data_IF_960887612300
#
_entry.id   IF_960887612300
#
_cell.length_a   1.000
_cell.length_b   1.000
_cell.length_c   1.000
_cell.angle_alpha   90.00
_cell.angle_beta   90.00
_cell.angle_gamma   90.00
#
_symmetry.space_group_name_H-M   'P 1'
#
loop_
_entity.id
_entity.type
_entity.pdbx_description
1 polymer ?
#
# COMPACT_ATOMS: atom_id res chain seq x y z
N UNK A 1 53.24 -23.05 25.65
CA UNK A 1 52.68 -21.82 25.12
C UNK A 1 51.67 -22.21 23.70
N UNK A 2 50.21 -21.88 23.65
CA UNK A 2 49.84 -22.65 22.50
C UNK A 2 49.62 -21.80 21.16
N UNK A 3 49.48 -21.83 20.19
CA UNK A 3 49.63 -21.03 19.00
C UNK A 3 48.62 -19.84 19.01
N UNK A 4 48.51 -18.83 18.24
CA UNK A 4 47.70 -17.29 18.62
C UNK A 4 46.53 -18.16 18.03
N UNK A 5 45.24 -17.46 18.39
CA UNK A 5 44.30 -17.81 17.58
C UNK A 5 43.96 -17.08 16.69
N UNK A 6 43.77 -17.22 15.53
CA UNK A 6 43.36 -16.16 14.32
C UNK A 6 42.26 -14.80 14.78
N UNK A 7 42.91 -13.76 14.15
CA UNK A 7 42.02 -12.68 14.10
C UNK A 7 40.56 -13.03 13.78
N UNK A 8 39.34 -12.16 14.19
CA UNK A 8 38.34 -12.39 13.83
C UNK A 8 38.32 -11.99 12.41
N UNK A 9 37.46 -12.39 11.04
CA UNK A 9 36.94 -12.13 10.23
C UNK A 9 36.59 -10.96 10.22
N UNK A 10 37.37 -9.35 9.32
CA UNK A 10 36.98 -8.47 9.44
C UNK A 10 35.61 -8.43 8.91
N UNK A 11 34.62 -7.56 9.65
CA UNK A 11 32.96 -7.28 9.13
C UNK A 11 33.02 -6.78 7.56
N UNK A 12 32.12 -7.08 6.64
CA UNK A 12 31.98 -5.96 5.42
C UNK A 12 32.05 -5.49 5.07
N UNK A 13 32.95 -4.50 4.88
CA UNK A 13 32.45 -2.63 4.61
C UNK A 13 31.99 -2.43 3.55
N UNK A 14 30.52 -2.91 3.16
CA UNK A 14 30.29 -2.21 1.78
C UNK A 14 29.14 -1.86 1.64
N UNK A 15 28.49 -0.86 2.53
CA UNK A 15 27.09 0.22 1.32
C UNK A 15 27.56 1.57 1.44
N UNK A 16 27.32 2.03 0.11
CA UNK A 16 27.58 3.33 -0.65
C UNK A 16 27.26 4.25 0.51
N UNK A 17 27.90 4.93 1.55
CA UNK A 17 27.62 5.85 2.97
C UNK A 17 26.40 6.58 3.09
N UNK A 18 25.66 7.02 1.67
CA UNK A 18 24.01 7.72 1.53
C UNK A 18 23.60 6.40 1.33
N UNK A 19 23.23 5.24 0.98
CA UNK A 19 21.92 4.37 0.83
C UNK A 19 21.84 4.16 2.68
N UNK A 20 23.42 3.76 3.00
CA UNK A 20 22.94 2.97 4.21
C UNK A 20 22.15 4.76 5.15
N UNK A 21 22.77 5.72 5.17
CA UNK A 21 21.83 6.70 5.45
C UNK A 21 20.44 7.01 5.54
N UNK A 22 19.93 6.82 4.37
CA UNK A 22 18.49 7.04 3.74
C UNK A 22 18.03 5.62 4.16
N UNK A 23 18.46 4.41 4.38
CA UNK A 23 17.58 3.70 5.19
C UNK A 23 17.43 3.70 6.81
N UNK A 24 18.98 4.19 7.23
CA UNK A 24 18.39 4.82 8.76
C UNK A 24 17.76 6.09 8.87
N UNK A 25 17.53 6.56 7.95
CA UNK A 25 16.20 7.78 8.15
C UNK A 25 15.00 7.12 8.23
N UNK A 26 15.44 6.05 7.51
CA UNK A 26 13.60 5.77 6.84
C UNK A 26 13.48 4.85 8.02
N UNK A 27 14.14 4.13 8.94
CA UNK A 27 13.64 3.30 9.97
C UNK A 27 13.89 4.01 11.20
N UNK A 28 14.74 5.06 11.59
CA UNK A 28 13.94 6.40 12.55
C UNK A 28 12.67 7.06 12.11
N UNK A 29 12.54 7.36 11.44
CA UNK A 29 11.14 7.75 11.13
C UNK A 29 10.11 7.44 11.40
N UNK A 30 9.99 5.79 10.51
CA UNK A 30 8.99 5.16 10.89
C UNK A 30 8.45 4.69 12.25
N UNK A 31 9.99 4.66 12.77
CA UNK A 31 10.10 4.21 14.75
C UNK A 31 9.31 5.29 15.51
N UNK A 32 9.72 6.48 14.66
CA UNK A 32 9.30 7.16 15.78
C UNK A 32 7.84 7.97 15.45
N UNK A 33 7.49 7.74 14.01
CA UNK A 33 6.40 8.23 13.67
C UNK A 33 4.95 6.82 15.03
N UNK A 34 5.81 5.47 14.89
CA UNK A 34 5.16 4.37 15.22
C UNK A 34 4.88 4.66 16.98
N UNK A 35 5.56 4.98 17.37
CA UNK A 35 5.94 5.27 18.64
C UNK A 35 5.55 6.75 19.27
N UNK A 36 5.42 7.62 18.72
CA UNK A 36 4.25 8.41 19.11
C UNK A 36 2.59 8.34 18.93
N UNK A 37 2.18 7.35 17.70
CA UNK A 37 1.06 7.30 17.73
C UNK A 37 0.47 6.35 18.77
N UNK A 38 1.19 4.67 19.31
CA UNK A 38 1.04 3.93 20.05
C UNK A 38 0.18 4.63 21.06
N UNK A 39 0.56 5.41 21.96
CA UNK A 39 -0.34 5.86 23.18
C UNK A 39 -1.61 6.80 22.97
N UNK A 40 -2.14 7.03 21.75
CA UNK A 40 -3.01 8.18 21.23
C UNK A 40 -4.03 7.42 20.45
N UNK A 41 -3.48 6.59 19.50
CA UNK A 41 -4.18 5.81 18.11
C UNK A 41 -5.07 4.50 19.08
N UNK A 42 -5.72 4.23 18.97
CA UNK A 42 -6.45 2.63 19.14
C UNK A 42 -6.08 1.47 18.11
N UNK A 43 -5.92 0.48 18.36
CA UNK A 43 -5.22 -0.33 17.47
C UNK A 43 -6.05 -0.75 16.61
N UNK A 44 -7.52 -0.59 17.15
CA UNK A 44 -8.75 -1.15 16.39
C UNK A 44 -9.11 -0.21 15.01
N UNK A 45 -8.76 1.10 15.61
CA UNK A 45 -9.41 2.13 14.36
C UNK A 45 -8.22 1.98 13.24
N UNK A 46 -6.86 1.57 13.51
CA UNK A 46 -5.54 1.18 12.62
C UNK A 46 -5.82 -0.07 11.68
N UNK A 47 -6.54 -1.11 12.73
CA UNK A 47 -6.58 -2.49 11.76
C UNK A 47 -8.06 -2.30 11.03
N UNK A 48 -9.22 -1.33 11.24
CA UNK A 48 -10.74 -1.06 10.41
C UNK A 48 -9.83 -0.61 9.08
N UNK A 49 -9.12 0.32 8.96
CA UNK A 49 -8.17 0.78 7.64
C UNK A 49 -7.66 -0.33 7.57
N UNK A 50 -7.04 -1.02 7.94
CA UNK A 50 -6.00 -2.23 7.00
C UNK A 50 -7.37 -3.21 6.30
N UNK A 51 -8.19 -3.62 7.14
CA UNK A 51 -8.86 -4.43 6.58
C UNK A 51 -10.24 -3.75 5.77
N UNK A 52 -10.34 -2.41 5.63
CA UNK A 52 -11.07 -2.19 5.02
C UNK A 52 -10.20 -2.29 3.20
N UNK A 53 -9.53 -2.07 3.13
CA UNK A 53 -8.26 -1.92 2.14
C UNK A 53 -7.47 -3.81 1.86
N UNK A 54 -8.11 -4.49 2.45
CA UNK A 54 -8.07 -5.25 2.23
C UNK A 54 -8.48 -6.58 0.80
N UNK A 55 -7.85 -7.04 -0.23
CA UNK A 55 -8.29 -7.42 -1.01
C UNK A 55 -9.38 -8.50 -0.97
N UNK A 56 -9.70 -9.26 -0.08
CA UNK A 56 -10.53 -10.32 0.60
C UNK A 56 -12.33 -9.60 0.48
N UNK A 57 -12.28 -8.43 0.90
CA UNK A 57 -13.35 -7.80 0.49
C UNK A 57 -13.29 -6.89 -0.76
N UNK A 58 -12.46 -6.61 -1.65
CA UNK A 58 -12.20 -5.65 -2.43
C UNK A 58 -12.75 -6.36 -3.94
N UNK A 59 -12.02 -7.56 -3.67
CA UNK A 59 -12.18 -8.79 -5.13
C UNK A 59 -14.17 -9.04 -5.17
N UNK A 60 -14.26 -9.65 -3.87
CA UNK A 60 -15.67 -10.02 -4.54
C UNK A 60 -17.05 -8.91 -4.54
N UNK A 61 -16.59 -7.93 -3.76
CA UNK A 61 -17.95 -6.70 -4.09
C UNK A 61 -17.39 -6.37 -5.20
N UNK A 62 -16.19 -6.08 -6.37
CA UNK A 62 -16.17 -5.12 -7.80
C UNK A 62 -16.48 -6.82 -8.91
N UNK A 63 -16.25 -7.89 -8.29
CA UNK A 63 -16.86 -9.24 -8.96
C UNK A 63 -18.27 -9.32 -8.66
N UNK A 64 -18.94 -9.05 -8.12
CA UNK A 64 -20.17 -8.59 -7.82
C UNK A 64 -20.84 -7.86 -8.62
N UNK A 65 -20.33 -6.67 -8.48
CA UNK A 65 -21.28 -5.44 -8.98
C UNK A 65 -20.68 -5.43 -10.91
N UNK A 66 -19.74 -6.36 -11.26
CA UNK A 66 -19.48 -6.51 -13.06
C UNK A 66 -20.66 -7.38 -13.55
N UNK A 67 -21.04 -8.33 -12.62
CA UNK A 67 -22.02 -9.39 -13.05
C UNK A 67 -23.25 -8.63 -13.36
N UNK A 68 -23.83 -7.46 -12.10
CA UNK A 68 -25.10 -6.49 -12.25
C UNK A 68 -24.88 -6.08 -13.03
N UNK A 69 -26.29 -5.06 -13.49
CA UNK A 69 -26.68 -4.18 -14.22
C UNK A 69 -26.69 -2.83 -14.00
N UNK A 70 -25.40 -2.52 -13.44
CA UNK A 70 -25.11 -1.45 -12.72
C UNK A 70 -24.98 -0.34 -13.91
N UNK A 71 -25.33 0.84 -13.59
CA UNK A 71 -24.58 2.01 -14.32
C UNK A 71 -23.24 2.13 -13.96
N UNK A 72 -22.56 1.48 -12.59
CA UNK A 72 -21.17 1.68 -12.56
C UNK A 72 -20.04 0.39 -13.41
N UNK A 73 -20.95 0.04 -14.28
CA UNK A 73 -20.43 -1.20 -15.19
C UNK A 73 -19.50 -0.96 -16.16
N UNK A 74 -19.08 0.12 -16.74
CA UNK A 74 -18.04 0.17 -17.72
C UNK A 74 -16.66 0.48 -16.65
N UNK A 75 -16.55 1.20 -15.36
CA UNK A 75 -15.90 1.26 -14.31
C UNK A 75 -15.12 0.26 -13.81
N UNK A 76 -15.68 -1.23 -13.96
CA UNK A 76 -15.56 -2.25 -12.95
C UNK A 76 -14.74 -3.03 -13.92
N UNK A 77 -14.39 -3.03 -15.14
CA UNK A 77 -12.76 -4.01 -16.05
C UNK A 77 -12.18 -3.08 -15.44
N UNK A 78 -11.65 -1.86 -15.76
CA UNK A 78 -10.22 -1.10 -15.09
C UNK A 78 -10.20 -0.93 -14.26
N UNK A 79 -11.35 -1.60 -12.91
CA UNK A 79 -11.20 -1.59 -11.10
C UNK A 79 -10.64 -3.46 -11.19
N UNK A 80 -11.28 -4.11 -11.36
CA UNK A 80 -10.66 -5.44 -11.79
C UNK A 80 -9.48 -5.90 -11.74
N UNK A 81 -9.38 -5.90 -12.80
CA UNK A 81 -7.76 -5.93 -14.16
C UNK A 81 -6.98 -5.32 -13.58
N UNK A 82 -7.09 -4.32 -12.94
CA UNK A 82 -6.09 -2.95 -12.28
C UNK A 82 -5.84 -3.58 -11.02
N UNK A 83 -7.19 -4.13 -9.90
CA UNK A 83 -6.92 -5.10 -9.19
C UNK A 83 -5.49 -6.32 -8.92
N UNK A 84 -5.93 -7.02 -9.72
CA UNK A 84 -5.47 -7.92 -10.39
C UNK A 84 -4.08 -7.74 -10.47
N UNK A 85 -3.59 -7.13 -11.33
CA UNK A 85 -2.24 -6.07 -11.66
C UNK A 85 -1.20 -6.09 -10.23
N UNK A 86 -2.36 -4.94 -9.46
CA UNK A 86 -1.81 -4.53 -8.46
C UNK A 86 -1.25 -5.59 -7.80
N UNK A 87 -1.83 -6.59 -7.33
CA UNK A 87 -1.53 -7.77 -6.93
C UNK A 87 -0.24 -8.55 -7.48
N UNK A 88 -0.53 -8.69 -8.56
CA UNK A 88 0.46 -9.44 -9.51
C UNK A 88 1.70 -8.58 -9.37
N UNK A 89 2.22 -7.28 -9.53
CA UNK A 89 3.42 -6.78 -9.37
C UNK A 89 3.62 -6.29 -8.20
N UNK A 90 3.11 -6.02 -7.39
CA UNK A 90 3.36 -6.40 -5.49
C UNK A 90 4.19 -7.22 -5.44
N UNK A 91 3.11 -8.71 -5.68
CA UNK A 91 3.93 -9.73 -5.24
C UNK A 91 5.09 -10.11 -6.09
N UNK A 92 5.41 -9.63 -7.10
CA UNK A 92 6.76 -9.98 -7.86
C UNK A 92 7.85 -9.09 -7.25
N UNK A 93 7.33 -8.09 -7.32
CA UNK A 93 8.69 -6.85 -6.43
C UNK A 93 8.33 -7.21 -5.11
N UNK A 94 8.04 -7.85 -4.46
CA UNK A 94 7.87 -8.43 -3.02
C UNK A 94 8.93 -9.70 -3.16
N UNK A 95 9.30 -10.46 -3.60
CA UNK A 95 9.71 -11.44 -4.04
C UNK A 95 11.15 -11.44 -4.76
N UNK A 96 11.49 -10.20 -5.41
CA UNK A 96 12.95 -9.54 -6.02
C UNK A 96 13.46 -8.70 -4.26
N UNK A 97 12.95 -8.24 -3.78
CA UNK A 97 13.32 -6.97 -3.28
C UNK A 97 13.31 -7.61 -1.71
N UNK A 98 12.59 -8.82 -1.34
CA UNK A 98 12.71 -9.37 -0.04
C UNK A 98 13.11 -8.74 1.44
N UNK A 99 12.70 -7.08 1.38
CA UNK A 99 12.84 -6.40 2.26
C UNK A 99 12.58 -7.27 3.79
N UNK A 100 12.95 -7.13 4.68
CA UNK A 100 12.12 -7.50 5.80
C UNK A 100 11.40 -6.37 6.48
N UNK A 101 10.33 -7.12 7.37
CA UNK A 101 9.36 -5.67 7.91
C UNK A 101 9.99 -5.24 9.49
N UNK A 102 9.44 -3.85 10.02
CA UNK A 102 10.18 -3.42 10.75
C UNK A 102 9.80 -4.41 12.10
N UNK A 103 10.71 -4.16 12.94
CA UNK A 103 10.87 -4.95 14.08
C UNK A 103 10.83 -4.88 15.56
N UNK A 104 10.20 -3.86 15.32
CA UNK A 104 9.23 -3.36 16.43
C UNK A 104 7.88 -3.76 16.94
N UNK A 105 7.33 -3.97 15.46
CA UNK A 105 5.95 -4.80 15.73
C UNK A 105 5.73 -5.76 16.58
N UNK A 106 5.63 -5.27 18.06
CA UNK A 106 5.49 -6.13 19.54
C UNK A 106 3.73 -6.53 19.42
N UNK A 107 2.83 -5.68 18.57
CA UNK A 107 1.28 -6.40 18.56
C UNK A 107 1.44 -7.97 18.07
N UNK A 108 0.82 -8.72 18.99
CA UNK A 108 0.85 -10.04 18.88
C UNK A 108 -0.34 -10.62 18.31
N UNK A 109 -0.98 -9.63 17.03
CA UNK A 109 -1.90 -10.15 16.33
C UNK A 109 -1.02 -9.79 14.94
N UNK A 110 0.00 -10.44 14.92
CA UNK A 110 -0.10 -11.57 13.09
C UNK A 110 -0.96 -12.22 13.08
N UNK A 111 -2.32 -11.70 12.04
CA UNK A 111 -3.26 -12.56 11.36
C UNK A 111 -2.73 -13.54 10.91
N UNK A 112 -2.68 -15.28 11.18
CA UNK A 112 -1.98 -16.08 10.82
C UNK A 112 -2.26 -16.29 8.91
N UNK A 113 -2.40 -14.99 8.25
CA UNK A 113 -2.79 -15.43 6.98
C UNK A 113 -1.84 -14.57 6.00
N UNK A 114 -1.32 -15.52 5.17
CA UNK A 114 -0.20 -15.81 4.18
C UNK A 114 0.99 -15.60 4.27
N UNK A 115 2.29 -16.76 4.14
CA UNK A 115 3.68 -16.70 3.78
C UNK A 115 3.90 -15.73 2.93
N UNK A 116 3.22 -15.46 2.33
CA UNK A 116 3.71 -14.16 1.34
C UNK A 116 3.90 -12.99 2.07
N UNK A 117 3.15 -12.85 3.51
CA UNK A 117 3.26 -11.35 4.38
C UNK A 117 3.84 -11.07 4.76
N UNK A 118 5.89 -11.69 4.85
CA UNK A 118 6.83 -11.71 5.30
C UNK A 118 7.78 -10.28 5.23
N UNK A 119 7.66 -9.70 3.79
CA UNK A 119 8.27 -8.53 2.86
C UNK A 119 7.21 -7.26 3.08
N UNK A 120 8.06 -6.17 3.37
CA UNK A 120 7.74 -5.01 3.73
C UNK A 120 7.47 -4.53 2.34
N UNK A 121 8.61 -4.63 1.46
CA UNK A 121 8.62 -3.40 0.26
C UNK A 121 7.78 -4.57 -1.01
N UNK A 122 7.25 -4.13 -1.71
CA UNK A 122 6.42 -2.18 -1.17
C UNK A 122 5.28 -2.52 -0.58
N UNK A 123 4.66 -1.78 0.00
CA UNK A 123 3.01 -1.52 0.50
C UNK A 123 2.37 -1.89 -0.23
N UNK A 124 1.63 -2.82 -0.71
CA UNK A 124 0.32 -3.51 -1.16
C UNK A 124 -1.08 -2.63 -0.84
N UNK A 125 -1.11 -2.37 0.77
CA UNK A 125 -2.37 -1.42 0.83
C UNK A 125 -2.55 -0.31 0.48
N UNK A 126 -1.00 0.46 0.29
CA UNK A 126 -0.87 2.09 0.15
C UNK A 126 -1.10 1.92 -1.36
N UNK A 127 -0.68 0.98 -2.17
CA UNK A 127 -0.65 0.52 -3.78
C UNK A 127 -2.08 1.00 -3.84
N UNK A 128 -2.95 -0.30 -3.21
CA UNK A 128 -4.22 -0.60 -3.83
C UNK A 128 -5.49 0.61 -3.43
N UNK A 129 -4.95 1.41 -2.21
CA UNK A 129 -6.39 2.22 -2.40
C UNK A 129 -5.77 3.82 -3.09
N UNK A 130 -4.29 3.66 -3.33
CA UNK A 130 -4.15 4.93 -4.01
C UNK A 130 -4.31 4.28 -5.49
N UNK A 131 -4.15 3.12 -5.87
CA UNK A 131 -4.76 3.07 -6.99
C UNK A 131 -6.37 2.88 -7.50
N UNK A 132 -7.37 2.81 -6.53
CA UNK A 132 -8.27 3.00 -6.13
C UNK A 132 -8.96 4.80 -6.31
N UNK A 133 -8.31 5.33 -5.57
CA UNK A 133 -8.80 6.70 -6.02
C UNK A 133 -8.10 7.24 -6.55
N UNK A 134 -7.08 6.80 -7.38
CA UNK A 134 -6.57 7.71 -8.16
C UNK A 134 -7.26 6.93 -9.86
N UNK A 135 -8.07 5.86 -10.09
CA UNK A 135 -8.78 5.44 -11.00
C UNK A 135 -10.11 6.15 -10.70
N UNK A 136 -10.69 6.09 -9.36
CA UNK A 136 -11.78 6.81 -9.27
C UNK A 136 -11.92 8.66 -9.84
N UNK A 137 -10.71 9.30 -9.34
CA UNK A 137 -10.34 10.79 -9.57
C UNK A 137 -10.38 10.31 -11.33
N UNK A 138 -9.72 10.00 -12.22
CA UNK A 138 -9.45 10.11 -13.55
C UNK A 138 -10.84 9.43 -14.37
N UNK A 139 -11.72 8.75 -13.47
CA UNK A 139 -12.86 8.27 -13.91
C UNK A 139 -13.96 9.40 -13.72
N UNK A 140 -13.64 10.17 -12.45
CA UNK A 140 -14.92 11.22 -12.07
C UNK A 140 -14.61 12.17 -13.34
N UNK A 141 -13.60 12.46 -13.98
CA UNK A 141 -12.81 13.54 -14.66
C UNK A 141 -13.59 13.41 -16.00
N UNK A 142 -13.55 12.11 -16.27
CA UNK A 142 -14.14 11.21 -18.22
C UNK A 142 -15.82 11.92 -17.90
N UNK A 143 -16.70 11.72 -16.53
CA UNK A 143 -17.75 12.02 -16.26
C UNK A 143 -18.43 13.36 -16.32
N UNK A 144 -17.64 14.18 -15.48
CA UNK A 144 -17.80 15.39 -16.01
C UNK A 144 -17.92 16.21 -17.37
N UNK A 145 -16.98 15.25 -18.13
CA UNK A 145 -17.48 15.93 -19.59
C UNK A 145 -19.04 15.73 -20.14
N UNK A 146 -19.93 14.83 -19.37
CA UNK A 146 -21.08 14.50 -20.16
C UNK A 146 -22.02 15.33 -19.07
N UNK A 147 -22.07 15.59 -18.00
CA UNK A 147 -23.29 15.75 -16.92
C UNK A 147 -22.46 16.78 -15.81
N UNK A 148 -23.08 18.29 -16.14
CA UNK A 148 -22.47 19.16 -15.38
C UNK A 148 -23.07 19.69 -13.98
N UNK A 149 -24.12 18.75 -13.76
CA UNK A 149 -25.04 19.23 -12.29
C UNK A 149 -24.36 17.66 -11.42
N UNK A 150 -23.60 16.83 -11.74
CA UNK A 150 -23.13 15.68 -10.55
C UNK A 150 -22.16 15.91 -9.84
N UNK A 151 -21.68 17.30 -10.35
CA UNK A 151 -20.42 18.05 -9.75
C UNK A 151 -20.05 17.82 -8.66
N UNK A 152 -21.08 18.43 -7.48
CA UNK A 152 -20.42 18.43 -6.00
C UNK A 152 -20.46 16.95 -5.48
N UNK A 153 -21.57 15.86 -5.84
CA UNK A 153 -21.79 15.05 -4.93
C UNK A 153 -20.37 13.98 -5.50
N UNK A 154 -19.70 14.23 -6.74
CA UNK A 154 -18.60 13.98 -7.31
C UNK A 154 -17.50 14.12 -6.51
N UNK A 155 -17.24 15.39 -6.10
CA UNK A 155 -16.18 16.15 -5.81
C UNK A 155 -16.30 15.49 -3.83
N UNK A 156 -17.51 15.63 -3.64
CA UNK A 156 -17.15 14.95 -2.22
C UNK A 156 -17.10 13.04 -2.07
N UNK A 157 -17.25 12.59 -2.90
CA UNK A 157 -17.05 10.88 -2.87
C UNK A 157 -15.23 11.13 -2.88
N UNK A 158 -14.84 11.67 -3.86
CA UNK A 158 -13.55 12.13 -4.17
C UNK A 158 -12.56 11.79 -3.43
N UNK A 159 -12.98 13.40 -2.34
CA UNK A 159 -12.57 13.84 -1.04
C UNK A 159 -12.48 12.35 0.01
N UNK A 160 -13.41 12.12 -0.01
CA UNK A 160 -13.32 11.04 1.03
C UNK A 160 -12.64 9.62 0.27
N UNK A 161 -12.56 9.20 -1.18
CA UNK A 161 -12.14 8.08 -1.17
C UNK A 161 -10.34 8.50 -0.97
N UNK A 162 -10.00 9.85 -1.29
CA UNK A 162 -8.73 10.57 -1.35
C UNK A 162 -7.86 9.88 0.47
N UNK A 163 -9.40 10.78 1.44
CA UNK A 163 -8.85 10.88 3.15
C UNK A 163 -8.30 8.93 3.10
N UNK A 164 -9.65 8.33 2.81
CA UNK A 164 -9.59 6.99 3.38
C UNK A 164 -7.79 6.60 2.83
N UNK A 165 -7.30 7.09 1.32
CA UNK A 165 -6.46 6.09 0.88
C UNK A 165 -5.23 6.75 1.66
N UNK A 166 -4.88 8.13 2.38
CA UNK A 166 -4.16 8.38 2.76
C UNK A 166 -4.10 8.34 4.33
N UNK A 167 -5.16 7.77 5.01
CA UNK A 167 -5.21 7.22 6.13
C UNK A 167 -4.94 5.76 6.13
N UNK A 168 -5.55 5.41 5.31
CA UNK A 168 -5.08 3.76 5.55
C UNK A 168 -3.30 3.52 4.44
N UNK A 169 -3.06 4.48 4.13
CA UNK A 169 -1.45 4.50 4.30
C UNK A 169 -0.45 4.41 5.05
N UNK A 170 -0.85 5.51 6.06
CA UNK A 170 -0.09 6.03 6.77
C UNK A 170 -0.26 5.24 8.02
N UNK A 171 -1.65 4.24 8.50
CA UNK A 171 -1.98 3.32 8.93
C UNK A 171 -0.78 2.20 9.16
N UNK A 172 -0.47 2.15 7.56
CA UNK A 172 0.88 0.56 7.74
C UNK A 172 1.52 1.72 8.78
N UNK A 173 2.21 2.57 8.31
CA UNK A 173 3.71 3.09 9.52
C UNK A 173 3.72 2.86 11.03
N UNK A 174 1.75 3.91 11.49
CA UNK A 174 1.67 3.75 12.50
C UNK A 174 1.40 2.17 13.24
N UNK A 175 1.04 1.27 12.53
CA UNK A 175 0.83 -0.12 13.05
C UNK A 175 2.64 -1.10 12.68
N UNK A 176 3.47 -0.71 12.66
CA UNK A 176 4.58 -0.88 12.19
C UNK A 176 4.80 -1.87 11.46
N UNK A 177 3.78 -1.83 10.13
CA UNK A 177 3.60 -2.84 9.32
C UNK A 177 4.70 -2.54 8.13
N UNK A 178 4.79 -1.46 7.94
CA UNK A 178 5.79 -1.28 6.66
C UNK A 178 6.68 0.23 7.07
N UNK A 179 7.86 0.58 6.00
CA UNK A 179 8.40 1.39 6.56
C UNK A 179 7.69 3.00 5.47
N UNK A 180 7.94 4.10 5.88
CA UNK A 180 7.86 4.96 5.13
C UNK A 180 7.82 5.13 3.52
N UNK A 181 9.30 4.78 3.54
CA UNK A 181 9.45 4.30 2.11
C UNK A 181 8.70 3.26 1.37
N UNK A 182 8.36 2.16 1.80
CA UNK A 182 7.52 1.18 1.26
C UNK A 182 5.89 1.35 0.83
N UNK A 183 5.55 2.44 1.76
CA UNK A 183 3.96 2.86 1.71
C UNK A 183 4.35 3.81 0.53
N UNK A 184 5.42 4.98 0.76
CA UNK A 184 5.54 5.67 -0.78
C UNK A 184 5.68 5.03 -2.22
N UNK A 185 6.79 4.34 -2.16
CA UNK A 185 6.39 3.52 -3.42
C UNK A 185 5.40 2.80 -3.75
N UNK A 186 4.65 1.64 -2.53
CA UNK A 186 3.39 1.65 -3.13
C UNK A 186 2.71 2.47 -3.61
N UNK A 187 2.12 3.74 -2.81
CA UNK A 187 1.15 4.48 -3.64
C UNK A 187 1.37 5.30 -4.89
N UNK A 188 2.64 5.43 -5.37
CA UNK A 188 3.19 5.98 -6.47
C UNK A 188 3.10 4.25 -7.46
N UNK A 189 3.33 3.77 -7.09
CA UNK A 189 3.21 2.24 -8.04
C UNK A 189 1.55 2.27 -8.19
N UNK A 190 0.29 2.39 -7.32
CA UNK A 190 -0.89 2.61 -7.61
C UNK A 190 -1.33 3.65 -8.58
N UNK A 191 -0.79 4.44 -8.00
CA UNK A 191 -1.13 5.85 -9.28
C UNK A 191 -1.00 5.51 -10.82
N UNK A 192 0.28 4.94 -11.01
CA UNK A 192 0.56 4.17 -12.71
C UNK A 192 -0.17 3.28 -12.74
N UNK A 193 -0.38 2.22 -12.11
CA UNK A 193 -1.41 1.21 -12.15
C UNK A 193 -3.10 1.29 -12.90
N UNK A 194 -3.59 2.90 -11.93
CA UNK A 194 -4.44 3.34 -11.96
C UNK A 194 -4.65 4.67 -13.18
N UNK A 195 -3.90 4.78 -13.53
CA UNK A 195 -3.29 5.67 -15.08
C UNK A 195 -3.04 4.47 -15.98
N UNK A 196 -2.71 3.17 -16.06
CA UNK A 196 -2.37 2.63 -17.45
C UNK A 196 -3.83 1.45 -17.20
N UNK A 197 -4.35 1.22 -16.21
CA UNK A 197 -5.70 0.61 -16.41
C UNK A 197 -6.98 1.58 -16.85
N UNK A 198 -6.73 2.75 -16.28
CA UNK A 198 -7.77 3.75 -17.13
C UNK A 198 -7.70 3.67 -18.69
N UNK A 199 -6.21 3.79 -19.18
CA UNK A 199 -6.46 3.76 -20.78
C UNK A 199 -6.26 2.83 -21.44
N UNK A 200 -5.69 1.86 -20.90
CA UNK A 200 -5.91 0.42 -21.93
C UNK A 200 -6.77 -0.61 -21.03
N UNK A 201 -7.43 -0.84 -20.20
CA UNK A 201 -8.32 -1.46 -19.50
C UNK A 201 -9.95 -1.19 -19.83
N UNK A 202 -9.99 -0.46 -20.74
CA UNK A 202 -11.51 0.46 -20.74
C UNK A 202 -11.93 -0.17 -22.17
N UNK A 203 -13.10 -1.54 -21.71
CA UNK A 203 -13.52 -2.42 -23.18
C UNK A 203 -15.46 -1.87 -22.84
#
# INVERSE_FOLDING_TARGET
MGPPQPAPPAAPKSSVPLIGHLISLDTTLSRQLHSLTQPVLPSSLLLLLELSADFRLFFPISLSLLLSPSLLRPFLPPLLLGLLLDLALIGLVKLLFRRSRPPHNHTHSMNVAVSADHFSFPSGHASRVCFVASLAHLSAAAIRQGHHEASKTVNFVLLVVWVWAVLTSVSRVLLGRHFVSDVFVGACLGVLEAVFSFRFLKF
#
